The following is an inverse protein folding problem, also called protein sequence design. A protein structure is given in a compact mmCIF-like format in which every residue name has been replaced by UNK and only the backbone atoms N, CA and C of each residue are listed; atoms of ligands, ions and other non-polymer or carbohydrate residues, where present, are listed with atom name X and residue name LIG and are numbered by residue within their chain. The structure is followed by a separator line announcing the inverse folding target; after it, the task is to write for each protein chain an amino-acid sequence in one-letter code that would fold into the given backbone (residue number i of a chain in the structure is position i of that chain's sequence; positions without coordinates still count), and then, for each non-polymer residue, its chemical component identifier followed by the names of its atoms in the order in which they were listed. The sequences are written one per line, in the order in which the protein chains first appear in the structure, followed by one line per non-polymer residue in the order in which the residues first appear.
data_IF_820372996018
#
_entry.id   IF_820372996018
#
_cell.length_a   1.000
_cell.length_b   1.000
_cell.length_c   1.000
_cell.angle_alpha   90.00
_cell.angle_beta   90.00
_cell.angle_gamma   90.00
#
_symmetry.space_group_name_H-M   'P 1'
#
loop_
_entity.id
_entity.type
_entity.pdbx_description
1 polymer ?
#
# COMPACT_ATOMS: atom_id res chain seq x y z
N UNK A 1 -6.78 20.37 -18.44
CA UNK A 1 -7.32 19.36 -18.68
C UNK A 1 -6.84 18.46 -19.72
N UNK A 2 -6.43 18.27 -21.12
CA UNK A 2 -6.09 17.39 -22.04
C UNK A 2 -5.12 16.54 -21.40
N UNK A 3 -3.49 17.10 -21.05
CA UNK A 3 -2.93 16.20 -20.15
C UNK A 3 -3.24 15.32 -19.08
N UNK A 4 -4.33 15.66 -18.37
CA UNK A 4 -5.11 14.79 -17.77
C UNK A 4 -5.65 13.59 -17.91
N UNK A 5 -5.81 13.72 -19.22
CA UNK A 5 -6.72 12.43 -19.88
C UNK A 5 -5.83 11.75 -20.45
N UNK A 6 -4.65 11.61 -21.08
CA UNK A 6 -3.69 11.24 -21.68
C UNK A 6 -2.96 10.30 -20.71
N UNK A 7 -2.71 10.78 -19.47
CA UNK A 7 -1.75 10.09 -17.95
C UNK A 7 -3.08 8.66 -17.62
N UNK A 8 -3.93 9.20 -17.29
CA UNK A 8 -5.32 8.06 -17.09
C UNK A 8 -5.57 6.94 -18.29
N UNK A 9 -5.43 7.24 -18.78
CA UNK A 9 -5.25 5.31 -19.99
C UNK A 9 -3.32 5.01 -19.92
N UNK A 10 -2.75 5.61 -19.24
CA UNK A 10 -1.98 4.95 -19.60
C UNK A 10 -1.18 3.46 -19.19
N UNK A 11 -1.93 3.05 -17.55
CA UNK A 11 -1.71 2.16 -16.52
C UNK A 11 -2.34 0.51 -17.58
N UNK A 12 -3.48 1.00 -17.90
CA UNK A 12 -4.51 -0.10 -18.89
C UNK A 12 -3.81 -0.18 -19.98
N UNK A 13 -2.94 0.71 -21.12
CA UNK A 13 -2.39 0.41 -22.24
C UNK A 13 -1.49 -0.19 -22.15
N UNK A 14 -0.42 0.34 -21.11
CA UNK A 14 0.53 -0.56 -20.79
C UNK A 14 0.59 -1.99 -19.95
N UNK A 15 -0.13 -2.96 -19.27
CA UNK A 15 -0.64 -4.05 -19.01
C UNK A 15 -0.97 -4.53 -20.18
N UNK A 16 -2.10 -4.10 -20.56
CA UNK A 16 -2.82 -5.21 -21.25
C UNK A 16 -1.94 -5.45 -22.84
N UNK A 17 -0.73 -4.60 -23.30
CA UNK A 17 0.28 -5.01 -23.80
C UNK A 17 0.72 -6.59 -23.80
N UNK A 18 1.39 -6.56 -22.48
CA UNK A 18 1.62 -7.70 -22.19
C UNK A 18 1.09 -8.79 -21.63
N UNK A 19 -0.67 -8.81 -21.14
CA UNK A 19 -1.81 -9.46 -20.79
C UNK A 19 -2.37 -9.94 -22.17
N UNK A 20 -2.51 -8.89 -23.06
CA UNK A 20 -3.29 -9.51 -24.48
C UNK A 20 -2.24 -9.42 -25.78
N UNK A 21 -1.30 -9.96 -25.91
CA UNK A 21 -0.04 -9.44 -27.02
C UNK A 21 -0.63 -9.68 -28.54
N UNK A 22 -0.84 -8.66 -29.29
CA UNK A 22 -1.13 -8.80 -30.61
C UNK A 22 0.28 -9.59 -31.51
N UNK A 23 -0.02 -10.67 -32.36
CA UNK A 23 1.11 -10.92 -32.94
C UNK A 23 1.48 -9.87 -33.75
N UNK A 24 3.01 -9.48 -33.84
CA UNK A 24 4.00 -9.05 -34.67
C UNK A 24 3.76 -7.37 -34.72
N UNK A 25 2.73 -6.86 -33.58
CA UNK A 25 2.90 -5.53 -32.56
C UNK A 25 4.24 -5.56 -31.55
N UNK A 26 5.14 -4.21 -31.52
CA UNK A 26 6.22 -4.48 -30.70
C UNK A 26 5.35 -3.75 -29.59
N UNK A 27 5.82 -4.10 -27.99
CA UNK A 27 5.50 -3.27 -27.26
C UNK A 27 6.06 -1.81 -26.88
N UNK A 28 4.88 -1.04 -26.90
CA UNK A 28 4.91 0.72 -27.37
C UNK A 28 6.08 0.68 -25.49
N UNK A 29 7.18 1.79 -25.37
CA UNK A 29 7.36 2.48 -24.69
C UNK A 29 6.21 3.44 -23.62
N UNK A 30 5.74 3.14 -22.36
CA UNK A 30 4.90 4.19 -21.73
C UNK A 30 6.25 5.51 -21.10
N UNK A 31 5.89 6.63 -21.59
CA UNK A 31 6.23 7.82 -20.58
C UNK A 31 5.56 7.82 -19.16
N UNK A 32 6.82 7.87 -18.49
CA UNK A 32 6.47 8.06 -17.02
C UNK A 32 6.30 9.46 -16.51
N UNK A 33 5.44 9.92 -15.72
CA UNK A 33 5.27 11.39 -15.23
C UNK A 33 6.20 11.25 -14.35
N UNK A 34 7.72 12.06 -14.94
CA UNK A 34 8.64 12.76 -13.31
C UNK A 34 8.31 13.60 -12.84
N UNK A 35 8.07 13.59 -11.59
CA UNK A 35 8.00 14.19 -10.77
C UNK A 35 9.09 14.87 -10.20
N UNK A 36 10.01 14.47 -10.15
CA UNK A 36 11.65 14.76 -9.69
C UNK A 36 12.99 13.91 -10.21
N UNK A 37 14.12 14.01 -10.16
CA UNK A 37 14.93 12.92 -10.73
C UNK A 37 14.95 11.68 -9.86
N UNK A 38 14.40 11.57 -8.57
CA UNK A 38 14.19 10.25 -8.38
C UNK A 38 12.91 9.54 -8.50
N UNK A 39 11.80 10.37 -8.71
CA UNK A 39 10.51 10.29 -8.51
C UNK A 39 9.39 10.28 -10.13
N UNK A 40 9.51 9.14 -10.23
CA UNK A 40 8.27 8.72 -11.82
C UNK A 40 7.53 8.16 -11.20
N UNK A 41 5.87 8.89 -11.98
CA UNK A 41 4.56 8.16 -11.69
C UNK A 41 4.25 7.50 -12.95
N UNK A 42 3.26 6.32 -12.69
CA UNK A 42 2.77 5.66 -13.74
C UNK A 42 1.12 6.00 -12.74
N UNK A 43 0.57 7.04 -13.47
CA UNK A 43 -0.78 6.95 -13.37
C UNK A 43 -1.88 6.01 -13.36
N UNK A 44 -2.85 5.54 -12.61
CA UNK A 44 -3.63 4.53 -12.29
C UNK A 44 -4.58 5.05 -13.70
N UNK A 45 -5.72 3.78 -13.79
CA UNK A 45 -6.64 4.73 -14.67
C UNK A 45 -8.54 3.80 -14.87
N UNK A 46 -9.19 4.07 -14.98
CA UNK A 46 -10.20 3.45 -14.35
C UNK A 46 -10.55 2.48 -15.28
N UNK A 47 -9.96 2.22 -16.60
CA UNK A 47 -10.14 0.82 -16.97
C UNK A 47 -9.08 0.21 -16.84
N UNK A 48 -8.39 -0.35 -15.72
CA UNK A 48 -7.91 -1.50 -15.18
C UNK A 48 -8.61 -2.13 -14.45
N UNK A 49 -9.80 -1.71 -14.45
CA UNK A 49 -11.11 -2.97 -14.24
C UNK A 49 -11.28 -3.62 -14.73
N UNK A 50 -11.36 -3.52 -16.16
CA UNK A 50 -11.69 -4.16 -17.40
C UNK A 50 -10.78 -5.44 -17.43
N UNK A 51 -9.66 -5.43 -16.90
CA UNK A 51 -8.49 -6.38 -16.75
C UNK A 51 -9.20 -7.55 -15.20
N UNK A 52 -10.09 -7.05 -14.31
CA UNK A 52 -10.35 -7.71 -13.30
C UNK A 52 -10.89 -9.25 -13.68
N UNK A 53 -11.54 -9.30 -14.61
CA UNK A 53 -12.49 -10.33 -15.08
C UNK A 53 -11.32 -11.42 -15.33
N UNK A 54 -10.32 -11.21 -16.39
CA UNK A 54 -9.47 -12.45 -16.66
C UNK A 54 -7.97 -12.52 -15.81
N UNK A 55 -7.89 -11.53 -15.00
CA UNK A 55 -6.86 -11.95 -13.93
C UNK A 55 -7.36 -13.03 -12.94
N UNK A 56 -8.90 -12.42 -12.78
CA UNK A 56 -9.88 -13.37 -11.73
C UNK A 56 -10.06 -14.86 -12.32
N UNK A 57 -10.26 -15.31 -13.50
CA UNK A 57 -10.18 -16.49 -14.41
C UNK A 57 -8.59 -16.86 -14.28
N UNK A 58 -7.59 -16.39 -14.62
CA UNK A 58 -5.98 -16.98 -14.01
C UNK A 58 -6.15 -17.08 -12.95
N UNK A 59 -5.86 -16.11 -12.28
CA UNK A 59 -6.40 -16.40 -10.43
C UNK A 59 -6.98 -18.13 -10.36
N UNK A 60 -8.24 -18.21 -10.59
CA UNK A 60 -8.91 -19.47 -10.64
C UNK A 60 -8.09 -20.87 -11.19
N UNK A 61 -7.32 -20.99 -11.86
CA UNK A 61 -6.69 -21.82 -12.28
C UNK A 61 -6.91 -22.01 -13.69
N UNK A 62 -7.56 -20.92 -14.56
CA UNK A 62 -7.77 -21.43 -16.36
C UNK A 62 -6.96 -21.03 -17.16
N UNK A 63 -6.57 -22.51 -17.84
CA UNK A 63 -5.10 -22.70 -18.32
C UNK A 63 -5.15 -21.86 -19.44
N UNK A 64 -6.03 -21.64 -19.88
CA UNK A 64 -5.75 -20.77 -21.75
C UNK A 64 -5.25 -19.06 -21.19
N UNK A 65 -5.40 -18.68 -19.74
CA UNK A 65 -4.98 -17.17 -19.06
C UNK A 65 -3.94 -17.11 -17.82
N UNK A 66 -3.47 -18.57 -17.85
CA UNK A 66 -2.15 -18.76 -16.73
C UNK A 66 -1.15 -17.72 -17.22
N UNK A 67 -0.81 -17.27 -18.04
CA UNK A 67 0.40 -16.38 -18.09
C UNK A 67 0.30 -15.37 -17.95
N UNK A 68 -0.82 -14.73 -17.45
CA UNK A 68 -1.06 -13.43 -17.52
C UNK A 68 -0.64 -12.96 -15.68
N UNK A 69 -0.27 -13.49 -14.86
CA UNK A 69 0.74 -13.70 -13.77
C UNK A 69 1.94 -12.92 -13.98
N UNK A 70 2.65 -14.06 -14.95
CA UNK A 70 3.71 -14.26 -15.50
C UNK A 70 4.06 -12.53 -16.65
N UNK A 71 3.22 -12.44 -17.22
CA UNK A 71 3.55 -11.02 -17.91
C UNK A 71 3.21 -9.49 -17.80
N UNK A 72 2.13 -9.49 -16.04
CA UNK A 72 2.45 -8.47 -15.52
C UNK A 72 3.79 -8.89 -14.79
N UNK A 73 4.08 -9.58 -14.09
CA UNK A 73 5.89 -9.55 -13.67
C UNK A 73 6.44 -9.23 -14.66
N UNK A 74 6.49 -9.46 -15.94
CA UNK A 74 7.34 -8.82 -16.55
C UNK A 74 7.16 -7.07 -16.87
N UNK A 75 6.11 -7.22 -17.61
CA UNK A 75 5.85 -5.53 -17.44
C UNK A 75 6.27 -4.85 -15.87
N UNK A 76 6.50 -5.05 -15.40
CA UNK A 76 6.85 -4.71 -13.64
C UNK A 76 8.23 -4.52 -13.43
N UNK A 77 8.38 -6.03 -14.16
CA UNK A 77 10.56 -5.85 -14.17
C UNK A 77 11.09 -4.41 -15.82
N UNK A 78 9.66 -4.36 -16.26
CA UNK A 78 10.39 -3.50 -17.25
C UNK A 78 10.12 -1.96 -16.34
N UNK A 79 8.96 -1.58 -16.22
CA UNK A 79 9.37 -0.31 -15.19
C UNK A 79 9.84 -0.44 -14.63
N UNK A 80 10.45 -1.32 -14.05
CA UNK A 80 11.57 -1.14 -12.76
C UNK A 80 13.04 -0.61 -13.76
N UNK A 81 13.26 -0.94 -14.47
CA UNK A 81 14.65 -0.68 -15.14
C UNK A 81 14.80 0.35 -14.94
N UNK A 82 16.55 0.70 -14.23
CA UNK A 82 17.03 1.91 -13.27
C UNK A 82 16.27 2.45 -12.56
N UNK A 83 15.36 1.78 -11.70
CA UNK A 83 14.79 2.09 -10.46
C UNK A 83 14.82 1.48 -8.96
N UNK A 84 15.36 1.71 -8.29
CA UNK A 84 15.35 0.80 -6.82
C UNK A 84 14.26 0.52 -6.16
N UNK A 85 13.16 0.80 -6.42
CA UNK A 85 11.80 0.92 -5.98
C UNK A 85 10.75 0.99 -6.68
N UNK A 86 9.71 -0.07 -6.78
CA UNK A 86 8.44 0.11 -7.35
C UNK A 86 7.53 -0.13 -6.39
N UNK A 87 6.79 1.01 -6.00
CA UNK A 87 5.56 1.49 -4.75
C UNK A 87 4.64 1.17 -5.76
N UNK A 88 3.45 0.31 -5.09
CA UNK A 88 1.90 -0.07 -5.93
C UNK A 88 1.55 0.19 -4.85
N UNK A 89 0.29 1.89 -5.30
CA UNK A 89 -0.87 2.51 -4.34
C UNK A 89 -1.89 1.25 -5.08
N UNK A 90 -3.03 0.59 -4.32
CA UNK A 90 -3.69 -0.28 -4.95
C UNK A 90 -4.63 0.67 -3.68
N UNK A 91 -6.27 0.03 -4.70
CA UNK A 91 -7.54 0.54 -4.28
C UNK A 91 -8.01 -0.14 -3.05
N UNK A 92 -8.92 0.17 -2.13
CA UNK A 92 -9.34 -0.38 -0.89
C UNK A 92 -10.26 -1.66 -1.59
N UNK A 93 -10.45 -2.22 -2.49
CA UNK A 93 -11.11 -3.49 -2.80
C UNK A 93 -10.48 -4.52 -2.83
N UNK A 94 -10.53 -5.76 -2.36
CA UNK A 94 -10.85 -7.18 -2.66
C UNK A 94 -10.61 -7.41 -3.80
N UNK A 95 -10.10 -6.94 -5.07
CA UNK A 95 -9.93 -7.26 -6.05
C UNK A 95 -9.33 -8.12 -6.45
N UNK A 96 -9.30 -9.25 -7.60
CA UNK A 96 -8.45 -9.99 -8.35
C UNK A 96 -6.87 -9.06 -8.66
N UNK A 97 -7.57 -8.26 -9.54
CA UNK A 97 -6.34 -7.20 -9.86
C UNK A 97 -5.16 -7.01 -8.91
N UNK A 98 -6.19 -6.38 -7.41
CA UNK A 98 -5.30 -5.99 -6.57
C UNK A 98 -4.52 -7.56 -5.83
N UNK A 99 -5.22 -8.38 -5.79
CA UNK A 99 -4.77 -9.76 -5.46
C UNK A 99 -3.32 -10.28 -6.07
N UNK A 100 -3.17 -9.94 -7.06
CA UNK A 100 -2.27 -10.43 -8.01
C UNK A 100 -1.23 -9.49 -7.79
N UNK A 101 -1.47 -7.93 -7.66
CA UNK A 101 -0.27 -6.93 -7.46
C UNK A 101 0.30 -7.51 -6.04
N UNK A 102 -0.62 -8.03 -5.04
CA UNK A 102 0.57 -8.38 -3.47
C UNK A 102 1.01 -9.29 -4.32
N UNK A 103 0.53 -10.25 -4.83
CA UNK A 103 0.93 -11.83 -4.71
C UNK A 103 2.81 -11.29 -5.59
N UNK A 104 2.60 -10.37 -6.62
CA UNK A 104 3.99 -9.78 -7.67
C UNK A 104 5.00 -9.41 -6.48
N UNK A 105 4.38 -9.05 -5.51
CA UNK A 105 5.35 -7.81 -4.68
C UNK A 105 6.34 -8.46 -3.89
N UNK A 106 7.21 -8.18 -3.22
CA UNK A 106 8.26 -8.70 -2.01
C UNK A 106 7.71 -8.00 -0.73
N UNK A 107 6.98 -7.08 -0.61
CA UNK A 107 6.58 -6.96 0.81
C UNK A 107 5.28 -6.19 0.67
N UNK A 108 4.25 -5.93 1.73
CA UNK A 108 3.28 -5.00 1.48
C UNK A 108 3.01 -5.21 3.02
N UNK A 109 2.08 -3.60 3.17
CA UNK A 109 1.57 -2.64 4.20
C UNK A 109 0.12 -2.70 3.83
N UNK A 110 -0.55 -2.68 5.05
CA UNK A 110 -2.21 -2.80 5.58
C UNK A 110 -2.06 -1.89 5.86
N UNK A 111 -2.80 -0.97 4.85
CA UNK A 111 -3.46 0.63 6.02
C UNK A 111 -5.11 0.09 6.43
N UNK A 112 -5.23 0.82 7.70
CA UNK A 112 -6.46 0.19 8.34
C UNK A 112 -6.55 1.82 8.97
N UNK A 113 -7.85 1.71 9.53
CA UNK A 113 -9.30 2.85 10.39
C UNK A 113 -8.93 2.04 11.52
N UNK A 114 -9.03 2.89 12.82
CA UNK A 114 -9.45 2.19 14.02
C UNK A 114 -10.75 1.90 13.67
N UNK A 115 -11.90 0.56 13.23
CA UNK A 115 -12.89 0.27 13.35
C UNK A 115 -13.18 -1.01 13.53
N UNK A 116 -14.38 -1.29 13.67
CA UNK A 116 -14.70 -2.75 13.66
C UNK A 116 -14.63 -3.41 11.93
N UNK A 117 -14.64 -2.13 11.61
CA UNK A 117 -14.46 -3.07 9.65
C UNK A 117 -13.46 -3.29 9.72
N UNK A 118 -12.46 -2.78 10.15
CA UNK A 118 -10.80 -2.84 9.73
C UNK A 118 -10.51 -4.70 10.09
N UNK A 119 -10.82 -4.80 11.16
CA UNK A 119 -10.74 -6.32 11.41
C UNK A 119 -11.42 -6.98 10.92
N UNK A 120 -12.66 -6.69 10.41
CA UNK A 120 -13.18 -7.82 9.26
C UNK A 120 -12.55 -7.52 8.18
N UNK A 121 -11.77 -6.79 7.82
CA UNK A 121 -10.89 -6.78 6.64
C UNK A 121 -9.75 -7.38 6.90
N UNK A 122 -9.10 -7.27 7.82
CA UNK A 122 -8.05 -8.10 7.98
C UNK A 122 -8.27 -9.80 8.35
N UNK A 123 -9.38 -10.39 9.13
CA UNK A 123 -10.04 -11.91 8.61
C UNK A 123 -10.61 -12.02 7.29
N UNK A 124 -10.96 -11.14 6.50
CA UNK A 124 -11.46 -11.53 5.11
C UNK A 124 -9.45 -11.95 4.42
N UNK A 125 -8.45 -10.80 4.49
CA UNK A 125 -7.49 -10.64 4.01
C UNK A 125 -6.70 -12.20 4.01
N UNK A 126 -6.50 -12.51 5.62
CA UNK A 126 -6.31 -14.07 5.85
C UNK A 126 -6.74 -15.44 5.43
N UNK A 127 -8.09 -14.98 5.16
CA UNK A 127 -8.81 -15.95 4.25
C UNK A 127 -8.54 -16.26 3.07
N UNK A 128 -8.09 -15.14 1.98
CA UNK A 128 -7.56 -15.28 0.91
C UNK A 128 -6.17 -15.75 0.99
N UNK A 129 -5.29 -15.00 1.59
CA UNK A 129 -4.07 -15.94 1.98
C UNK A 129 -3.98 -17.13 1.89
N UNK A 130 -4.58 -17.58 3.31
CA UNK A 130 -4.87 -19.32 3.21
C UNK A 130 -4.92 -20.18 1.92
N UNK A 131 -6.07 -19.20 1.22
CA UNK A 131 -6.42 -19.37 -0.01
C UNK A 131 -5.28 -19.68 -1.36
N UNK A 132 -4.46 -18.76 -0.94
CA UNK A 132 -3.26 -18.56 -2.20
C UNK A 132 -2.07 -19.85 -1.82
N UNK A 133 -1.61 -20.12 -0.18
CA UNK A 133 -1.19 -20.89 -0.05
C UNK A 133 -1.35 -22.27 -0.71
N UNK A 134 -2.33 -22.63 -0.81
CA UNK A 134 -2.75 -23.93 -1.36
C UNK A 134 -2.72 -24.02 -2.68
N UNK A 135 -2.53 -22.97 -3.49
CA UNK A 135 -2.67 -22.81 -4.76
C UNK A 135 -1.25 -22.32 -5.43
N UNK A 136 -0.11 -21.81 -4.75
CA UNK A 136 1.00 -21.17 -4.86
C UNK A 136 1.71 -21.85 -5.81
N UNK A 137 1.80 -23.31 -5.53
CA UNK A 137 3.05 -23.97 -6.17
C UNK A 137 2.16 -24.17 -8.12
N UNK A 138 1.41 -23.78 -8.01
CA UNK A 138 0.71 -24.42 -9.62
C UNK A 138 0.98 -22.55 -10.26
N UNK A 139 1.02 -21.58 -10.14
CA UNK A 139 1.94 -20.27 -10.89
C UNK A 139 3.12 -20.96 -11.09
N UNK A 140 3.53 -20.60 -12.28
CA UNK A 140 5.01 -20.52 -13.13
C UNK A 140 5.61 -19.69 -12.54
N UNK A 141 4.97 -18.18 -12.03
CA UNK A 141 5.55 -17.11 -11.89
C UNK A 141 6.33 -17.58 -10.24
N UNK A 142 6.01 -18.04 -9.61
CA UNK A 142 6.89 -18.30 -8.28
C UNK A 142 7.77 -19.60 -8.28
N UNK A 143 7.98 -20.37 -9.87
CA UNK A 143 9.05 -21.04 -9.95
C UNK A 143 9.92 -19.85 -10.83
N UNK A 144 9.71 -18.86 -11.25
CA UNK A 144 10.56 -17.93 -11.86
C UNK A 144 11.19 -16.60 -11.41
N UNK A 145 10.29 -16.44 -10.21
CA UNK A 145 10.68 -15.47 -8.93
C UNK A 145 11.07 -15.85 -8.03
N UNK A 146 12.51 -16.38 -7.93
CA UNK A 146 13.44 -16.91 -6.70
C UNK A 146 12.40 -17.71 -5.35
N UNK A 147 11.24 -18.15 -5.77
CA UNK A 147 10.49 -18.94 -4.43
C UNK A 147 10.38 -18.36 -3.40
N UNK A 148 9.88 -16.72 -3.49
CA UNK A 148 9.46 -16.14 -2.65
C UNK A 148 8.44 -15.40 -2.66
N UNK A 149 7.46 -15.45 -1.44
CA UNK A 149 6.26 -15.32 -1.43
C UNK A 149 5.92 -13.88 -1.08
N UNK A 150 5.33 -12.97 -1.51
CA UNK A 150 5.44 -11.60 -0.43
C UNK A 150 5.31 -11.57 1.07
N UNK A 151 5.87 -11.07 1.46
CA UNK A 151 5.95 -10.88 3.37
C UNK A 151 5.20 -9.78 3.41
N UNK A 152 4.08 -9.27 4.46
CA UNK A 152 3.14 -8.21 5.18
C UNK A 152 3.93 -7.74 6.48
N UNK A 153 4.42 -6.39 6.40
CA UNK A 153 5.15 -6.03 6.85
C UNK A 153 4.63 -5.65 8.23
N UNK A 154 3.53 -4.96 8.08
CA UNK A 154 2.90 -5.11 9.33
C UNK A 154 1.22 -3.90 9.18
N UNK A 155 0.95 -3.47 9.79
CA UNK A 155 -0.27 -2.41 9.23
C UNK A 155 0.17 -0.48 9.79
N UNK A 156 -0.21 0.10 8.99
CA UNK A 156 -0.33 1.65 9.01
C UNK A 156 -1.94 1.96 9.44
N UNK A 157 -2.07 2.27 10.92
CA UNK A 157 -3.07 2.60 11.72
C UNK A 157 -3.15 4.35 11.30
N UNK A 158 -4.07 4.67 10.32
CA UNK A 158 -4.95 5.96 9.89
C UNK A 158 -5.58 6.59 10.45
N UNK A 159 -6.22 7.93 10.30
CA UNK A 159 -6.77 8.29 11.00
C UNK A 159 -6.94 8.22 12.38
N UNK A 160 -5.76 8.31 13.37
CA UNK A 160 -5.63 7.92 14.68
C UNK A 160 -6.04 9.35 15.24
N UNK A 161 -6.65 8.94 16.06
CA UNK A 161 -7.47 9.75 17.71
C UNK A 161 -6.77 9.97 18.29
N UNK A 162 -5.45 10.69 18.84
CA UNK A 162 -4.59 10.59 20.03
C UNK A 162 -5.49 11.08 21.52
N UNK A 163 -5.67 10.49 22.63
CA UNK A 163 -6.43 10.72 23.78
C UNK A 163 -5.62 12.17 24.56
N UNK A 164 -6.74 13.17 24.38
CA UNK A 164 -5.66 14.09 24.85
C UNK A 164 -6.25 14.50 26.17
N UNK A 165 -5.39 14.16 27.63
CA UNK A 165 -5.59 14.24 28.72
C UNK A 165 -6.54 15.49 29.60
N UNK A 166 -6.28 16.66 28.49
CA UNK A 166 -7.28 17.82 28.92
C UNK A 166 -8.82 17.90 28.45
N UNK A 167 -9.66 16.86 28.59
CA UNK A 167 -10.94 16.86 28.35
C UNK A 167 -11.07 15.87 28.53
N UNK A 168 -11.63 16.05 30.34
CA UNK A 168 -12.29 14.86 31.20
C UNK A 168 -13.86 14.39 30.47
N UNK A 169 -14.25 15.15 29.90
CA UNK A 169 -15.80 14.99 29.18
C UNK A 169 -15.48 13.83 28.19
N UNK A 170 -14.52 13.24 27.57
CA UNK A 170 -14.66 12.31 26.61
C UNK A 170 -14.21 11.10 27.03
N UNK A 171 -13.78 10.58 28.21
CA UNK A 171 -13.13 9.18 28.73
C UNK A 171 -13.86 8.20 28.51
N UNK A 172 -15.54 7.96 28.21
CA UNK A 172 -15.78 6.75 27.73
C UNK A 172 -15.21 6.35 25.97
N UNK A 173 -15.44 7.88 25.14
CA UNK A 173 -15.16 7.58 23.67
C UNK A 173 -13.84 7.05 23.27
N UNK A 174 -12.60 7.62 24.38
CA UNK A 174 -11.28 7.43 24.58
C UNK A 174 -11.08 6.18 24.43
N UNK A 175 -11.24 5.78 25.78
CA UNK A 175 -11.59 4.27 26.21
C UNK A 175 -11.91 3.15 25.21
N UNK A 176 -13.31 3.47 24.52
CA UNK A 176 -13.50 2.90 23.41
C UNK A 176 -12.78 2.71 22.33
N UNK A 177 -12.06 3.77 21.70
CA UNK A 177 -11.10 4.37 20.93
C UNK A 177 -9.84 3.32 21.25
N UNK A 178 -9.09 3.29 22.37
CA UNK A 178 -8.00 2.05 22.99
C UNK A 178 -8.43 0.99 22.53
N UNK A 179 -9.42 0.99 23.14
CA UNK A 179 -10.22 -1.00 23.22
C UNK A 179 -10.19 -1.27 21.86
N UNK A 180 -10.53 -0.78 20.41
CA UNK A 180 -10.33 -0.45 19.13
C UNK A 180 -8.94 -0.93 18.65
N UNK A 181 -8.14 -0.03 19.45
CA UNK A 181 -7.12 -0.42 19.09
C UNK A 181 -5.91 -1.37 19.28
N UNK A 182 -6.07 -1.65 20.80
CA UNK A 182 -6.08 -2.95 21.44
C UNK A 182 -6.29 -4.44 20.84
N UNK A 183 -7.68 -4.30 20.16
CA UNK A 183 -8.47 -5.53 19.67
C UNK A 183 -7.33 -5.45 18.04
N UNK A 184 -7.40 -4.62 16.91
CA UNK A 184 -7.22 -4.32 15.89
C UNK A 184 -5.33 -5.01 16.10
N UNK A 185 -4.44 -4.51 17.19
CA UNK A 185 -3.29 -5.09 17.51
C UNK A 185 -3.44 -6.63 17.49
N UNK A 186 -4.14 -6.82 18.15
CA UNK A 186 -4.15 -8.72 18.80
C UNK A 186 -4.43 -9.20 17.06
N UNK A 187 -5.25 -8.71 16.69
CA UNK A 187 -5.98 -9.47 15.65
C UNK A 187 -4.37 -8.93 14.06
N UNK A 188 -3.60 -8.10 14.16
CA UNK A 188 -2.85 -8.13 13.51
C UNK A 188 -2.04 -9.10 13.82
N UNK A 189 -1.27 -9.03 14.99
CA UNK A 189 -0.59 -10.33 15.59
C UNK A 189 -1.03 -11.67 15.42
N UNK A 190 -2.22 -12.02 15.59
CA UNK A 190 -2.55 -13.09 14.86
C UNK A 190 -2.32 -13.16 13.35
N UNK A 191 -2.74 -12.55 12.65
CA UNK A 191 -2.72 -12.22 10.92
C UNK A 191 -1.08 -12.41 10.84
N UNK A 192 -0.19 -11.88 11.46
CA UNK A 192 1.03 -12.31 11.01
C UNK A 192 1.20 -13.37 11.59
N UNK A 193 1.00 -14.10 12.46
CA UNK A 193 1.65 -15.49 13.23
C UNK A 193 1.06 -16.32 12.07
N UNK A 194 -0.21 -15.99 11.79
CA UNK A 194 -0.72 -17.24 10.55
C UNK A 194 -0.19 -16.90 9.14
N UNK A 195 0.40 -16.03 8.36
CA UNK A 195 1.12 -15.46 7.59
C UNK A 195 2.65 -15.78 7.90
N UNK A 196 3.20 -16.03 8.98
CA UNK A 196 4.41 -16.21 9.46
C UNK A 196 4.72 -18.27 9.04
N UNK A 197 3.44 -18.73 9.45
CA UNK A 197 3.69 -20.22 9.26
C UNK A 197 3.72 -20.65 8.20
N UNK A 198 3.26 -19.70 6.85
CA UNK A 198 3.35 -19.60 5.30
C UNK A 198 5.00 -18.61 5.01
N UNK A 199 5.83 -17.99 5.31
CA UNK A 199 6.90 -17.55 5.15
C UNK A 199 6.35 -16.31 4.42
N UNK A 200 5.07 -15.53 4.96
CA UNK A 200 4.46 -14.57 3.98
C UNK A 200 4.34 -13.56 5.17
N UNK A 201 5.08 -13.65 6.06
CA UNK A 201 5.36 -12.44 6.72
C UNK A 201 6.96 -11.97 7.48
N UNK A 202 6.80 -10.88 7.75
CA UNK A 202 8.50 -11.05 8.93
C UNK A 202 8.66 -11.34 9.96
N UNK A 203 9.08 -12.10 10.49
CA UNK A 203 9.21 -12.43 11.97
C UNK A 203 8.94 -11.41 12.98
N UNK A 204 8.34 -11.45 14.19
CA UNK A 204 8.51 -10.55 15.22
C UNK A 204 10.01 -9.76 15.37
N UNK A 205 10.91 -11.07 15.24
CA UNK A 205 12.15 -10.39 15.08
C UNK A 205 12.89 -9.51 14.67
N UNK A 206 12.45 -9.99 13.36
CA UNK A 206 12.98 -9.12 12.16
C UNK A 206 11.92 -7.55 12.27
N UNK A 207 10.46 -7.76 12.35
CA UNK A 207 9.90 -6.11 12.46
C UNK A 207 10.51 -5.74 13.50
N UNK A 208 11.09 -6.37 14.67
CA UNK A 208 11.71 -5.07 15.94
C UNK A 208 12.67 -4.81 15.83
N UNK A 209 13.70 -5.53 14.71
CA UNK A 209 15.14 -4.95 14.28
C UNK A 209 14.73 -3.71 13.13
N UNK A 210 13.65 -3.71 12.50
CA UNK A 210 13.48 -2.49 11.48
C UNK A 210 12.62 -1.62 12.53
N UNK A 211 11.62 -2.03 13.47
CA UNK A 211 10.91 -0.91 14.01
C UNK A 211 10.93 -1.18 15.52
N UNK A 212 12.10 -0.75 16.08
CA UNK A 212 13.00 -1.39 17.48
C UNK A 212 11.65 -0.67 18.40
N UNK A 213 11.34 0.85 18.17
CA UNK A 213 10.16 1.58 19.18
C UNK A 213 8.76 1.47 18.97
N UNK A 214 8.25 0.40 18.35
CA UNK A 214 7.16 0.05 17.70
C UNK A 214 6.09 -0.90 18.14
N UNK A 215 5.00 -1.13 18.44
CA UNK A 215 4.10 -2.58 18.87
C UNK A 215 4.71 -3.22 17.51
N UNK A 216 4.05 -4.46 17.74
CA UNK A 216 4.46 -5.25 17.24
C UNK A 216 3.24 -5.32 15.87
N UNK A 217 4.17 -5.36 14.60
CA UNK A 217 3.65 -5.41 13.62
C UNK A 217 2.31 -3.90 13.07
N UNK A 218 2.57 -2.86 13.98
CA UNK A 218 1.87 -1.49 13.47
C UNK A 218 3.49 -0.68 13.64
N UNK A 219 3.50 -0.50 11.63
CA UNK A 219 4.62 0.06 11.69
C UNK A 219 4.08 1.71 12.15
N UNK A 220 2.94 2.49 12.10
CA UNK A 220 2.63 3.48 12.19
C UNK A 220 1.26 4.17 12.81
N UNK A 221 1.19 5.26 12.97
CA UNK A 221 -0.30 5.76 13.47
C UNK A 221 -0.08 6.94 13.51
N UNK A 222 -0.91 7.21 11.92
CA UNK A 222 -0.82 8.29 10.87
C UNK A 222 -2.35 9.22 12.03
N UNK A 223 -2.47 10.32 13.09
CA UNK A 223 -3.03 11.26 13.14
C UNK A 223 -4.28 11.65 12.24
N UNK A 224 -5.23 11.98 12.24
CA UNK A 224 -6.65 12.63 11.74
C UNK A 224 -5.88 13.96 11.41
N UNK A 225 -5.31 14.27 10.51
CA UNK A 225 -5.08 15.60 9.95
C UNK A 225 -6.26 16.60 9.25
N UNK A 226 -7.38 15.83 9.53
CA UNK A 226 -8.52 16.40 8.46
C UNK A 226 -8.51 18.02 7.86
N UNK A 227 -8.02 19.03 8.60
CA UNK A 227 -7.65 20.46 8.14
C UNK A 227 -6.40 20.24 6.92
N UNK A 228 -5.54 19.74 7.59
CA UNK A 228 -4.04 19.66 6.68
C UNK A 228 -4.02 18.66 5.84
N UNK A 229 -5.50 17.50 5.44
CA UNK A 229 -5.32 16.83 4.18
C UNK A 229 -6.14 17.49 3.36
N UNK A 230 -7.41 18.62 3.48
CA UNK A 230 -8.00 19.49 2.58
C UNK A 230 -6.92 20.38 2.27
N UNK A 231 -6.04 21.35 3.06
CA UNK A 231 -5.12 21.84 2.12
C UNK A 231 -4.37 21.35 1.03
N UNK A 232 -4.08 20.27 1.74
CA UNK A 232 -2.98 19.30 0.91
C UNK A 232 -3.94 19.15 -0.38
N UNK A 233 -4.71 18.51 -0.59
CA UNK A 233 -5.85 17.99 -1.73
C UNK A 233 -6.13 19.86 -2.63
N UNK A 234 -6.30 20.67 -1.81
CA UNK A 234 -6.09 22.23 -2.52
C UNK A 234 -5.35 22.63 -3.41
N UNK A 235 -4.27 22.43 -2.38
CA UNK A 235 -3.47 22.87 -3.20
C UNK A 235 -2.28 21.73 -4.05
N UNK A 236 -2.73 20.80 -4.42
CA UNK A 236 -1.49 19.54 -4.75
C UNK A 236 -0.17 19.13 -4.24
N UNK A 237 -0.11 19.60 -3.29
CA UNK A 237 1.12 19.14 -2.37
C UNK A 237 1.00 18.36 -1.30
N UNK A 238 2.11 17.41 -0.21
CA UNK A 238 1.91 16.24 0.25
C UNK A 238 2.06 17.02 1.51
N UNK A 239 1.50 16.49 2.50
CA UNK A 239 1.22 17.17 4.13
C UNK A 239 2.25 17.48 4.85
N UNK A 240 3.43 17.21 4.20
CA UNK A 240 4.59 17.45 4.94
C UNK A 240 5.37 18.50 3.99
N UNK A 241 5.20 19.00 3.46
CA UNK A 241 5.45 20.18 2.19
C UNK A 241 4.62 21.28 2.20
N UNK A 242 3.59 21.14 2.80
CA UNK A 242 2.76 22.62 3.48
C UNK A 242 3.97 23.53 4.78
N UNK A 243 3.89 24.69 3.64
CA UNK A 243 4.63 25.69 4.27
C UNK A 243 4.14 26.51 5.63
N UNK A 244 4.31 27.06 6.12
CA UNK A 244 3.79 28.52 7.05
C UNK A 244 3.00 29.46 6.12
N UNK A 245 3.86 29.92 4.65
CA UNK A 245 2.51 30.94 4.12
C UNK A 245 1.70 30.11 3.73
N UNK A 246 0.91 29.09 3.20
CA UNK A 246 0.45 28.49 2.87
C UNK A 246 -0.91 28.12 3.93
N UNK A 247 -0.37 27.60 4.84
CA UNK A 247 -1.53 27.70 6.64
C UNK A 247 -1.84 29.29 6.85
N UNK A 248 -1.53 30.01 6.76
CA UNK A 248 -1.46 31.57 6.87
C UNK A 248 -2.59 31.77 5.39
N UNK A 249 -2.72 31.66 4.33
CA UNK A 249 -3.31 31.86 3.32
C UNK A 249 -4.87 30.95 3.33
N UNK A 250 -4.87 30.35 3.92
CA UNK A 250 -5.58 28.98 4.39
C UNK A 250 -6.34 29.29 6.06
N UNK A 251 -6.40 30.60 6.49
CA UNK A 251 -6.54 31.00 7.74
C UNK A 251 -6.28 29.74 9.18
N UNK A 252 -4.92 28.82 9.04
CA UNK A 252 -4.93 27.64 9.41
C UNK A 252 -3.88 28.57 10.91
N UNK A 253 -4.60 28.07 12.13
CA UNK A 253 -3.16 28.77 13.42
C UNK A 253 -1.78 27.84 12.71
N UNK A 254 -1.05 29.11 12.68
CA UNK A 254 0.57 28.22 12.17
C UNK A 254 0.94 27.88 12.86
N UNK A 255 1.31 28.31 14.03
CA UNK A 255 2.32 27.19 15.39
C UNK A 255 1.54 26.07 15.44
N UNK A 256 0.45 26.03 15.75
CA UNK A 256 -0.56 24.42 16.19
C UNK A 256 -0.08 23.93 14.50
N UNK A 257 -0.24 24.23 13.65
CA UNK A 257 -0.43 23.02 12.14
C UNK A 257 1.17 22.92 11.54
N UNK A 258 1.92 23.90 12.07
CA UNK A 258 3.49 23.29 12.01
C UNK A 258 3.76 22.24 12.69
N UNK A 259 3.33 22.33 13.75
CA UNK A 259 4.20 21.22 14.65
C UNK A 259 3.61 19.93 14.42
N UNK A 260 2.08 19.46 13.78
CA UNK A 260 1.45 18.78 12.92
C UNK A 260 2.29 18.36 11.99
N UNK A 261 2.38 19.18 10.97
CA UNK A 261 3.64 19.27 9.51
C UNK A 261 4.56 18.12 10.00
N UNK A 262 5.45 18.99 10.82
CA UNK A 262 6.58 18.65 11.46
C UNK A 262 6.40 17.24 11.84
N UNK A 263 5.48 16.63 13.14
CA UNK A 263 5.38 15.38 13.28
C UNK A 263 5.00 14.40 12.44
N UNK A 264 3.94 14.95 11.30
CA UNK A 264 3.73 13.74 10.33
C UNK A 264 5.00 13.45 9.40
N UNK A 265 6.06 14.52 9.03
CA UNK A 265 7.24 13.99 8.52
C UNK A 265 8.07 13.70 9.32
N UNK A 266 8.16 13.61 10.09
CA UNK A 266 9.29 12.59 11.46
C UNK A 266 8.51 10.98 11.28
N UNK A 267 6.90 11.25 11.49
CA UNK A 267 6.35 9.76 11.37
C UNK A 267 6.95 9.39 9.46
N UNK A 268 6.66 9.76 8.32
CA UNK A 268 7.27 9.13 7.32
C UNK A 268 8.44 9.02 7.25
N UNK A 269 9.46 10.11 7.66
CA UNK A 269 10.84 9.37 7.97
C UNK A 269 11.40 8.77 8.42
N UNK A 270 10.46 8.08 9.93
CA UNK A 270 10.70 6.88 10.71
C UNK A 270 10.24 5.50 9.73
N UNK A 271 9.13 5.80 9.02
CA UNK A 271 8.30 4.81 8.34
C UNK A 271 9.25 4.12 6.97
N UNK A 272 9.75 5.07 6.70
CA UNK A 272 10.97 5.11 5.01
C UNK A 272 12.52 4.63 6.05
N UNK A 273 12.65 4.99 6.83
CA UNK A 273 14.44 4.86 7.52
C UNK A 273 13.81 3.39 7.74
N UNK A 274 12.74 3.01 8.39
CA UNK A 274 12.78 1.29 8.80
C UNK A 274 12.62 0.49 7.49
N UNK A 275 12.14 1.22 6.33
CA UNK A 275 11.49 0.26 5.02
C UNK A 275 13.46 -0.46 4.44
N UNK A 276 14.01 0.95 4.17
CA UNK A 276 15.50 1.35 3.87
C UNK A 276 16.24 -0.04 4.28
N UNK A 277 16.42 0.06 5.64
CA UNK A 277 17.07 -0.66 6.40
C UNK A 277 16.70 -1.88 6.75
N UNK A 278 15.22 -2.55 5.81
CA UNK A 278 15.20 -3.95 5.42
C UNK A 278 15.42 -4.21 3.74
N UNK A 279 15.31 -3.29 3.28
CA UNK A 279 15.48 -3.89 1.36
C UNK A 279 17.15 -3.54 1.56
N UNK A 280 17.87 -2.80 2.10
CA UNK A 280 19.58 -3.00 2.08
C UNK A 280 19.88 -4.50 2.62
N UNK A 281 18.98 -5.18 3.27
CA UNK A 281 19.96 -6.63 3.71
C UNK A 281 20.03 -7.57 2.39
#
# INVERSE_FOLDING_TARGET
AAASDVYKRQVYEYFVQYIEPTFGQEIREIELFQKSDNLKLLAGSLRFAELEESVGLSMAGISALSHIPTSVYQALQKLGEGQDYIIVDLSPALSAVNQLFVMLSDYFIVPVNPSIFSRQALRNLNQIFRGWNRNVSDFEIFARKTKQLPKMLGIVCQNYRPFSRKNEQNTKSAKRFERILDELNDFTIELADDLNGFGMAVTPKEFKEIFEKRDPYRIANIPDYNQLAMVSEKEQLPVQAITSAILTEHDLNTDYYRDKVSGFKEECDNIVGGLLNLLDK
#
